data_IF_821141893203
#
_entry.id   IF_821141893203
#
_cell.length_a   1.000
_cell.length_b   1.000
_cell.length_c   1.000
_cell.angle_alpha   90.00
_cell.angle_beta   90.00
_cell.angle_gamma   90.00
#
_symmetry.space_group_name_H-M   'P 1'
#
loop_
_entity.id
_entity.type
_entity.pdbx_description
1 polymer ?
#
# COMPACT_ATOMS: atom_id res chain seq x y z
N UNK A 1 -53.36 23.42 4.75
CA UNK A 1 -52.90 22.69 3.49
C UNK A 1 -51.03 23.24 3.36
N UNK A 2 -50.38 23.13 4.37
CA UNK A 2 -48.82 24.56 3.79
C UNK A 2 -47.99 23.28 4.64
N UNK A 3 -48.25 22.55 5.36
CA UNK A 3 -47.14 21.73 5.62
C UNK A 3 -46.58 20.69 5.21
N UNK A 4 -47.41 19.88 4.25
CA UNK A 4 -46.83 18.87 3.58
C UNK A 4 -45.58 18.89 2.43
N UNK A 5 -45.91 20.40 2.43
CA UNK A 5 -44.68 20.97 1.35
C UNK A 5 -43.30 21.43 1.99
N UNK A 6 -43.39 22.08 3.12
CA UNK A 6 -42.20 22.12 4.10
C UNK A 6 -41.27 21.00 4.08
N UNK A 7 -42.32 19.69 4.72
CA UNK A 7 -41.83 19.07 4.96
C UNK A 7 -40.81 18.13 3.57
N UNK A 8 -41.84 18.26 2.47
CA UNK A 8 -41.17 17.38 1.19
C UNK A 8 -39.83 18.40 0.65
N UNK A 9 -39.80 19.80 1.05
CA UNK A 9 -38.63 20.58 0.42
C UNK A 9 -37.69 20.12 1.88
N UNK A 10 -37.73 20.09 3.12
CA UNK A 10 -36.91 19.58 3.66
C UNK A 10 -35.90 17.95 3.83
N UNK A 11 -36.76 17.17 3.40
CA UNK A 11 -36.29 16.00 2.75
C UNK A 11 -35.71 16.25 1.55
N UNK A 12 -35.95 16.84 0.26
CA UNK A 12 -35.25 17.03 -0.83
C UNK A 12 -34.17 17.77 -0.45
N UNK A 13 -33.75 18.75 0.31
CA UNK A 13 -32.44 19.29 0.48
C UNK A 13 -32.00 18.45 1.45
N UNK A 14 -32.32 17.00 2.22
CA UNK A 14 -31.76 16.28 2.97
C UNK A 14 -31.06 15.08 2.26
N UNK A 15 -31.95 15.20 0.98
CA UNK A 15 -31.83 13.53 -0.11
C UNK A 15 -30.31 14.21 -0.95
N UNK A 16 -30.68 15.75 -1.31
CA UNK A 16 -29.71 16.58 -2.27
C UNK A 16 -28.31 16.49 -1.56
N UNK A 17 -28.04 16.98 0.09
CA UNK A 17 -27.15 16.79 0.68
C UNK A 17 -26.41 15.37 1.08
N UNK A 18 -27.14 14.29 1.07
CA UNK A 18 -26.43 12.73 1.08
C UNK A 18 -26.17 12.75 -0.24
N UNK A 19 -26.42 12.93 -1.17
CA UNK A 19 -26.21 12.71 -2.50
C UNK A 19 -24.77 13.15 -2.64
N UNK A 20 -24.55 14.51 -2.57
CA UNK A 20 -23.53 15.02 -1.93
C UNK A 20 -22.12 14.68 -1.32
N UNK A 21 -22.57 14.36 -0.33
CA UNK A 21 -21.37 13.51 0.95
C UNK A 21 -21.40 11.85 -0.23
N UNK A 22 -22.13 11.57 -0.54
CA UNK A 22 -21.96 10.45 -1.46
C UNK A 22 -20.89 10.13 -2.12
N UNK A 23 -21.12 11.47 -3.25
CA UNK A 23 -20.49 11.45 -4.21
C UNK A 23 -18.92 12.19 -4.16
N UNK A 24 -18.45 12.38 -2.70
CA UNK A 24 -17.71 12.76 -1.89
C UNK A 24 -17.00 11.83 -1.57
N UNK A 25 -17.90 10.56 -0.50
CA UNK A 25 -16.61 9.47 -0.30
C UNK A 25 -16.59 9.06 -1.62
N UNK A 26 -17.22 8.65 -2.56
CA UNK A 26 -16.71 7.59 -3.88
C UNK A 26 -15.60 8.64 -4.42
N UNK A 27 -15.50 9.78 -4.69
CA UNK A 27 -13.86 10.32 -5.11
C UNK A 27 -12.90 9.81 -4.04
N UNK A 28 -13.28 10.12 -2.97
CA UNK A 28 -11.52 9.64 -2.03
C UNK A 28 -11.50 7.97 -2.07
N UNK A 29 -12.39 7.12 -2.24
CA UNK A 29 -12.05 5.42 -2.21
C UNK A 29 -11.90 5.49 -3.89
N UNK A 30 -12.07 6.41 -4.92
CA UNK A 30 -11.24 5.98 -6.12
C UNK A 30 -9.87 6.14 -6.02
N UNK A 31 -9.84 7.76 -5.53
CA UNK A 31 -8.54 8.24 -5.75
C UNK A 31 -7.48 7.53 -4.22
N UNK A 32 -7.92 6.55 -4.06
CA UNK A 32 -7.21 5.32 -2.61
C UNK A 32 -6.74 4.32 -3.63
N UNK A 33 -7.86 3.91 -4.51
CA UNK A 33 -7.55 2.73 -5.86
C UNK A 33 -6.74 3.42 -6.45
N UNK A 34 -5.99 4.38 -7.09
CA UNK A 34 -5.67 4.92 -8.04
C UNK A 34 -4.58 5.30 -8.08
N UNK A 35 -4.20 5.73 -6.21
CA UNK A 35 -2.51 6.12 -6.04
C UNK A 35 -1.35 4.96 -6.20
N UNK A 36 -2.08 3.96 -6.86
CA UNK A 36 -0.94 2.90 -7.17
C UNK A 36 0.04 3.35 -8.75
N UNK A 37 -0.03 4.59 -8.78
CA UNK A 37 0.60 4.95 -10.13
C UNK A 37 1.61 4.92 -10.34
N UNK A 38 2.31 3.54 -10.85
CA UNK A 38 3.46 3.04 -11.56
C UNK A 38 4.21 1.77 -10.57
N UNK A 39 3.64 0.31 -11.13
CA UNK A 39 4.06 -0.63 -11.02
C UNK A 39 5.61 -0.46 -11.87
N UNK A 40 6.86 -0.33 -11.00
CA UNK A 40 8.47 -0.03 -11.42
C UNK A 40 8.08 -1.50 -11.97
N UNK A 41 8.30 -1.81 -13.53
CA UNK A 41 8.64 -3.06 -13.68
C UNK A 41 9.98 -3.95 -13.42
N UNK A 42 11.19 -3.05 -13.47
CA UNK A 42 12.54 -3.16 -13.28
C UNK A 42 13.15 -2.81 -12.13
N UNK A 43 13.74 -3.64 -11.38
CA UNK A 43 14.56 -3.60 -10.25
C UNK A 43 13.91 -3.02 -8.81
N UNK A 44 14.71 -3.34 -8.12
CA UNK A 44 14.43 -2.96 -6.36
C UNK A 44 15.56 -1.71 -6.24
N UNK A 45 14.83 -0.67 -5.53
CA UNK A 45 15.60 0.12 -5.37
C UNK A 45 16.53 0.38 -3.74
N UNK A 46 17.56 0.56 -3.31
CA UNK A 46 18.10 0.28 -2.00
C UNK A 46 16.77 0.71 -0.68
N UNK A 47 15.80 1.96 -1.48
CA UNK A 47 15.28 2.67 -0.04
C UNK A 47 13.74 1.75 -0.10
N UNK A 48 13.58 1.14 -1.09
CA UNK A 48 12.15 -0.43 -1.59
C UNK A 48 12.77 -0.75 -0.88
N UNK A 49 14.03 -1.49 -0.42
CA UNK A 49 14.86 -2.64 -0.03
C UNK A 49 14.76 -2.39 1.90
N UNK A 50 15.16 -0.71 2.05
CA UNK A 50 15.24 -0.86 3.23
C UNK A 50 13.65 -0.64 4.06
N UNK A 51 12.66 -0.27 3.25
CA UNK A 51 11.54 -0.06 3.80
C UNK A 51 11.13 -1.87 3.58
N UNK A 52 11.48 -2.65 3.03
CA UNK A 52 10.81 -4.17 2.83
C UNK A 52 11.66 -4.27 4.29
N UNK A 53 13.05 -4.28 4.53
CA UNK A 53 13.36 -4.90 5.28
C UNK A 53 13.14 -4.83 7.04
N UNK A 54 12.81 -3.40 7.04
CA UNK A 54 12.15 -2.46 8.31
C UNK A 54 10.62 -3.01 8.65
N UNK A 55 9.71 -3.29 7.81
CA UNK A 55 8.48 -3.51 7.55
C UNK A 55 8.42 -5.01 7.79
N UNK A 56 9.81 -6.41 7.10
CA UNK A 56 9.59 -7.64 7.12
C UNK A 56 10.00 -7.68 8.93
N UNK A 57 10.44 -6.72 9.38
CA UNK A 57 10.95 -6.90 11.02
C UNK A 57 9.73 -6.45 12.11
N UNK A 58 8.98 -5.72 11.85
CA UNK A 58 8.24 -5.46 12.47
C UNK A 58 6.31 -6.18 12.55
N UNK A 59 6.54 -6.64 10.88
CA UNK A 59 5.54 -7.32 10.91
C UNK A 59 5.74 -9.00 10.45
N UNK A 60 6.75 -9.28 9.97
CA UNK A 60 6.75 -10.87 9.49
C UNK A 60 6.64 -10.46 7.81
N UNK A 61 6.94 -11.65 7.43
CA UNK A 61 6.70 -12.46 5.83
C UNK A 61 5.53 -12.59 5.53
N UNK A 62 4.91 -12.79 6.17
CA UNK A 62 3.05 -13.34 6.41
C UNK A 62 1.91 -12.11 5.31
N UNK A 63 2.66 -10.76 5.36
CA UNK A 63 1.81 -9.98 5.14
C UNK A 63 2.75 -9.59 4.34
N UNK A 64 2.36 -9.77 2.97
CA UNK A 64 2.77 -8.93 1.49
C UNK A 64 2.01 -7.72 0.88
N UNK A 65 0.79 -7.87 1.42
CA UNK A 65 -0.65 -6.63 1.19
C UNK A 65 -0.06 -5.13 1.31
N UNK A 66 0.07 -5.65 3.03
CA UNK A 66 0.60 -4.50 3.86
C UNK A 66 1.59 -3.92 3.81
N UNK A 67 2.99 -4.67 3.40
CA UNK A 67 4.04 -4.64 2.66
C UNK A 67 4.20 -3.67 1.49
N UNK A 68 3.32 -4.21 0.46
CA UNK A 68 3.30 -3.47 -0.75
C UNK A 68 2.68 -2.25 -0.58
N UNK A 69 1.83 -1.75 0.20
CA UNK A 69 0.86 -0.57 0.56
C UNK A 69 1.96 0.23 1.23
N UNK A 70 2.85 -0.30 2.22
CA UNK A 70 4.07 0.79 2.91
C UNK A 70 5.00 1.41 1.43
N UNK A 71 5.22 0.25 0.84
CA UNK A 71 6.11 0.30 -0.09
C UNK A 71 5.93 1.51 -1.22
N UNK A 72 4.42 1.43 -1.50
CA UNK A 72 3.44 2.30 -2.51
C UNK A 72 3.71 1.74 -3.93
N UNK A 73 5.06 1.49 -4.25
CA UNK A 73 5.82 1.35 -6.06
C UNK A 73 5.46 -0.09 -6.46
N UNK A 74 4.96 -1.04 -5.33
CA UNK A 74 5.27 -2.60 -5.62
C UNK A 74 3.97 -3.41 -5.35
N UNK A 75 3.96 -4.35 -6.21
CA UNK A 75 2.80 -5.18 -5.94
C UNK A 75 2.64 -5.97 -4.79
N UNK A 76 2.08 -6.78 -3.87
CA UNK A 76 1.92 -8.14 -3.38
C UNK A 76 2.61 -9.07 -3.90
N UNK A 77 2.08 -9.69 -4.75
CA UNK A 77 3.62 -10.55 -5.93
C UNK A 77 4.22 -10.28 -6.02
N UNK A 78 5.06 -9.28 -6.36
CA UNK A 78 6.35 -8.40 -6.54
C UNK A 78 6.99 -9.01 -4.91
N UNK A 79 6.43 -8.50 -4.07
CA UNK A 79 7.02 -8.46 -2.42
C UNK A 79 7.15 -10.02 -2.25
N UNK A 80 6.08 -11.00 -2.38
CA UNK A 80 6.65 -12.12 -2.57
C UNK A 80 7.15 -12.66 -2.92
N UNK A 81 7.68 -12.38 -4.33
CA UNK A 81 8.85 -12.89 -5.02
C UNK A 81 10.13 -12.28 -4.18
N UNK A 82 10.34 -11.40 -3.95
CA UNK A 82 11.80 -11.39 -3.33
C UNK A 82 11.78 -11.58 -2.24
N UNK A 83 11.11 -11.76 -1.34
CA UNK A 83 11.23 -12.40 0.42
C UNK A 83 11.41 -14.44 -0.38
N UNK A 84 10.56 -14.50 -1.17
CA UNK A 84 11.06 -15.79 -1.21
C UNK A 84 12.66 -16.05 -1.84
N UNK A 85 13.21 -14.94 -2.71
CA UNK A 85 14.43 -15.01 -3.06
C UNK A 85 14.99 -14.78 -1.82
N UNK A 86 14.88 -13.78 -1.47
CA UNK A 86 15.77 -13.45 0.30
C UNK A 86 15.51 -14.78 1.37
N UNK A 87 14.76 -15.35 1.48
CA UNK A 87 14.47 -16.58 2.38
C UNK A 87 15.76 -17.45 1.51
N UNK A 88 15.67 -17.82 0.27
CA UNK A 88 16.57 -18.49 -0.31
C UNK A 88 18.27 -18.25 0.11
N UNK A 89 18.79 -16.76 -0.27
CA UNK A 89 19.93 -16.58 0.30
C UNK A 89 20.46 -16.19 1.60
N UNK A 90 19.26 -15.89 2.38
CA UNK A 90 19.70 -15.76 3.76
C UNK A 90 20.06 -17.14 4.27
N UNK A 91 19.98 -18.49 3.61
CA UNK A 91 20.90 -19.91 3.90
C UNK A 91 22.06 -20.04 3.09
N UNK A 92 22.48 -19.04 2.08
CA UNK A 92 23.65 -18.99 1.82
C UNK A 92 24.77 -17.96 2.35
N UNK A 93 24.07 -16.74 3.33
CA UNK A 93 25.18 -16.25 3.89
C UNK A 93 25.23 -16.86 4.86
N UNK A 94 26.11 -17.38 5.61
CA UNK A 94 26.33 -18.11 6.58
C UNK A 94 28.16 -16.68 6.41
N UNK A 95 27.86 -16.38 7.77
CA UNK A 95 28.83 -15.70 8.20
C UNK A 95 30.34 -15.42 8.04
N UNK A 96 30.37 -17.07 7.89
CA UNK A 96 32.00 -17.58 7.13
C UNK A 96 32.03 -17.34 5.74
N UNK A 97 31.74 -16.96 5.11
CA UNK A 97 32.33 -16.93 3.67
C UNK A 97 31.99 -15.61 2.70
N UNK A 98 31.70 -14.89 3.53
CA UNK A 98 31.85 -13.38 3.01
C UNK A 98 33.03 -12.34 3.22
N UNK A 99 34.22 -12.59 2.65
CA UNK A 99 35.13 -11.69 3.13
C UNK A 99 34.73 -9.67 2.78
N UNK A 100 33.51 -9.67 2.24
CA UNK A 100 33.11 -8.94 1.68
C UNK A 100 32.57 -7.55 2.17
N UNK A 101 32.61 -7.52 3.39
CA UNK A 101 31.92 -5.67 4.15
C UNK A 101 32.86 -5.19 4.56
N UNK A 102 35.03 -5.92 4.15
CA UNK A 102 35.98 -5.22 4.76
C UNK A 102 36.18 -3.97 3.43
N UNK A 103 36.06 -3.87 2.77
CA UNK A 103 36.24 -2.63 1.78
C UNK A 103 35.28 -1.66 1.40
N UNK A 104 35.13 -0.73 3.05
CA UNK A 104 34.36 0.08 2.90
C UNK A 104 34.41 1.03 4.40
N UNK A 105 35.72 0.53 4.64
CA UNK A 105 36.46 1.21 5.33
C UNK A 105 37.41 2.29 5.44
#
# INVERSE_FOLDING_TARGET
MKIKNKLLEEQMLSNFVLLQQIHDYTHQINQIKTKCTGVQRDRWSREEDAILFDTVQIIGTHNCITIAALIGSKTPSQVYQKLRYLRETIRFFSPKDDQHYNLLQ
#
